data_IF_430968665105
#
_entry.id   IF_430968665105
#
_cell.length_a   1.000
_cell.length_b   1.000
_cell.length_c   1.000
_cell.angle_alpha   90.00
_cell.angle_beta   90.00
_cell.angle_gamma   90.00
#
_symmetry.space_group_name_H-M   'P 1'
#
loop_
_entity.id
_entity.type
_entity.pdbx_description
1 polymer ?
#
# COMPACT_ATOMS: atom_id res chain seq x y z
N UNK A 1 10.78 -14.78 -24.59
CA UNK A 1 10.59 -13.61 -24.06
C UNK A 1 9.64 -13.38 -22.71
N UNK A 2 10.06 -13.17 -21.56
CA UNK A 2 9.03 -13.38 -20.56
C UNK A 2 9.24 -11.57 -20.08
N UNK A 3 7.80 -11.14 -20.02
CA UNK A 3 7.13 -9.84 -19.42
C UNK A 3 6.58 -9.98 -18.87
N UNK A 4 6.31 -8.78 -17.57
CA UNK A 4 5.23 -8.48 -16.46
C UNK A 4 5.05 -7.07 -16.68
N UNK A 5 3.61 -7.22 -17.05
CA UNK A 5 3.16 -5.75 -16.62
C UNK A 5 1.87 -5.99 -15.57
N UNK A 6 2.19 -4.69 -14.73
CA UNK A 6 0.74 -3.91 -13.98
C UNK A 6 -0.07 -3.06 -14.51
N UNK A 7 -1.68 -3.30 -14.53
CA UNK A 7 -1.92 -2.21 -14.93
C UNK A 7 -3.25 -1.81 -14.21
N UNK A 8 -2.82 -0.27 -13.24
CA UNK A 8 -4.32 -0.30 -13.05
C UNK A 8 -5.30 0.41 -13.49
N UNK A 9 -6.75 -0.16 -12.86
CA UNK A 9 -7.86 0.28 -14.01
C UNK A 9 -8.76 1.29 -13.79
N UNK A 10 -8.23 1.51 -12.35
CA UNK A 10 -9.14 2.68 -12.24
C UNK A 10 -8.02 3.46 -10.94
N UNK A 11 -8.52 4.50 -10.19
CA UNK A 11 -7.68 5.40 -9.26
C UNK A 11 -7.99 4.26 -8.07
N UNK A 12 -9.03 3.74 -8.01
CA UNK A 12 -9.83 3.35 -6.48
C UNK A 12 -8.84 2.52 -5.85
N UNK A 13 -8.37 1.67 -6.89
CA UNK A 13 -7.13 0.86 -5.95
C UNK A 13 -6.32 1.39 -5.02
N UNK A 14 -5.70 2.62 -5.57
CA UNK A 14 -4.91 3.39 -4.60
C UNK A 14 -5.43 3.94 -3.47
N UNK A 15 -6.79 4.27 -3.80
CA UNK A 15 -7.35 4.25 -2.40
C UNK A 15 -7.93 3.93 -1.19
N UNK A 16 -8.37 2.48 -2.02
CA UNK A 16 -8.12 1.39 -1.26
C UNK A 16 -6.88 0.82 -0.17
N UNK A 17 -5.89 0.92 -0.98
CA UNK A 17 -4.62 0.85 -0.32
C UNK A 17 -3.96 1.97 0.43
N UNK A 18 -4.54 3.29 0.40
CA UNK A 18 -3.95 4.57 1.40
C UNK A 18 -5.28 4.24 2.23
N UNK A 19 -6.66 3.78 2.22
CA UNK A 19 -7.24 3.92 3.76
C UNK A 19 -6.81 2.30 4.42
N UNK A 20 -6.41 1.52 3.64
CA UNK A 20 -5.85 -0.07 4.59
C UNK A 20 -4.63 0.80 5.37
N UNK A 21 -3.28 1.53 4.61
CA UNK A 21 -2.52 1.64 5.39
C UNK A 21 -3.35 3.30 6.64
N UNK A 22 -3.97 4.01 6.55
CA UNK A 22 -4.41 4.74 7.49
C UNK A 22 -4.89 4.22 8.38
N UNK A 23 -5.42 2.68 8.36
CA UNK A 23 -5.96 2.19 9.64
C UNK A 23 -5.12 1.18 10.62
N UNK A 24 -3.96 0.69 9.23
CA UNK A 24 -2.93 0.48 9.98
C UNK A 24 -2.03 0.81 10.81
N UNK A 25 -2.00 1.95 10.23
CA UNK A 25 -0.46 2.67 10.77
C UNK A 25 -0.75 2.89 12.52
N UNK A 26 -2.05 3.28 12.77
CA UNK A 26 -2.26 3.41 14.25
C UNK A 26 -1.81 3.04 15.01
N UNK A 27 -1.76 1.54 14.68
CA UNK A 27 -0.73 0.57 15.92
C UNK A 27 0.91 0.48 15.76
N UNK A 28 1.01 1.46 14.94
CA UNK A 28 2.84 1.63 14.82
C UNK A 28 3.37 2.71 15.69
N UNK A 29 4.74 1.84 15.80
CA UNK A 29 5.82 2.76 16.43
C UNK A 29 6.12 4.27 15.70
N UNK A 30 5.95 5.12 16.62
CA UNK A 30 5.84 6.64 16.22
C UNK A 30 7.26 6.75 15.89
N UNK A 31 7.31 7.59 15.07
CA UNK A 31 8.59 8.62 14.60
C UNK A 31 9.11 7.72 13.62
N UNK A 32 8.74 6.11 13.21
CA UNK A 32 9.13 5.41 12.24
C UNK A 32 8.44 5.82 10.76
N UNK A 33 9.46 5.67 9.63
CA UNK A 33 8.93 5.83 8.11
C UNK A 33 8.77 4.05 8.12
N UNK A 34 7.13 4.09 7.31
CA UNK A 34 6.84 3.05 6.93
C UNK A 34 6.41 3.05 5.32
N UNK A 35 6.26 1.67 4.71
CA UNK A 35 6.22 1.24 3.37
C UNK A 35 5.28 0.41 3.13
N UNK A 36 4.72 0.97 1.81
CA UNK A 36 3.81 -0.21 1.36
C UNK A 36 3.45 -1.79 1.94
N UNK A 37 4.93 -2.32 1.50
CA UNK A 37 5.24 -3.50 1.73
C UNK A 37 5.04 -3.88 3.45
N UNK A 38 5.23 -3.00 4.31
CA UNK A 38 4.94 -3.30 5.60
C UNK A 38 3.51 -3.16 6.09
N UNK A 39 3.06 -2.65 5.15
CA UNK A 39 1.14 -2.77 5.44
C UNK A 39 0.54 -4.26 4.46
N UNK A 40 1.34 -4.41 3.72
CA UNK A 40 0.75 -5.58 2.64
C UNK A 40 1.43 -7.07 3.42
N UNK A 41 2.76 -6.95 4.17
CA UNK A 41 3.17 -7.97 4.64
C UNK A 41 2.46 -9.10 5.89
#
# INVERSE_FOLDING_TARGET
>A
RIEIRHQAHSREVFVAGAVMAAKWVVDQKKGAVYAMTDVLA
#
